data_IF_494253568367
#
_entry.id   IF_494253568367
#
_cell.length_a   1.000
_cell.length_b   1.000
_cell.length_c   1.000
_cell.angle_alpha   90.00
_cell.angle_beta   90.00
_cell.angle_gamma   90.00
#
_symmetry.space_group_name_H-M   'P 1'
#
loop_
_entity.id
_entity.type
_entity.pdbx_description
1 polymer ?
#
# COMPACT_ATOMS: atom_id res chain seq x y z
N UNK A 1 22.36 3.69 15.18
CA UNK A 1 21.94 4.87 15.29
C UNK A 1 22.99 5.23 16.99
N UNK A 2 22.90 4.64 17.61
CA UNK A 2 23.86 5.16 18.70
C UNK A 2 25.31 5.53 18.41
N UNK A 3 25.61 5.09 17.64
CA UNK A 3 27.43 5.42 17.26
C UNK A 3 27.67 6.83 16.29
N UNK A 4 26.41 7.04 15.58
CA UNK A 4 25.91 8.43 15.13
C UNK A 4 25.86 9.19 16.10
N UNK A 5 25.09 9.13 16.76
CA UNK A 5 25.09 10.29 17.76
C UNK A 5 26.22 11.04 18.86
N UNK A 6 27.20 9.36 19.18
CA UNK A 6 27.98 9.49 19.83
C UNK A 6 29.29 10.15 19.27
N UNK A 7 29.56 10.01 17.81
CA UNK A 7 30.07 10.98 16.85
C UNK A 7 29.63 12.13 16.74
N UNK A 8 28.24 12.51 16.71
CA UNK A 8 27.77 14.15 16.52
C UNK A 8 28.18 14.42 17.59
N UNK A 9 27.92 14.04 18.92
CA UNK A 9 28.40 14.25 20.21
C UNK A 9 29.66 15.18 20.54
N UNK A 10 30.51 14.30 19.90
CA UNK A 10 31.99 14.05 19.68
C UNK A 10 32.62 15.93 18.72
N UNK A 11 31.56 15.23 18.11
CA UNK A 11 31.61 16.83 16.49
C UNK A 11 30.63 17.39 16.29
N UNK A 12 29.71 18.42 16.87
CA UNK A 12 28.68 18.90 16.82
C UNK A 12 28.16 19.64 15.49
N UNK A 13 29.62 20.45 15.07
CA UNK A 13 30.19 21.37 13.87
C UNK A 13 29.89 20.67 12.12
N UNK A 14 29.36 18.74 12.49
CA UNK A 14 29.81 18.06 11.55
C UNK A 14 28.82 17.61 10.87
N UNK A 15 28.23 18.54 9.39
CA UNK A 15 27.06 18.42 8.54
C UNK A 15 27.02 17.09 7.71
N UNK A 16 28.06 16.33 7.78
CA UNK A 16 27.71 14.72 7.57
C UNK A 16 27.26 13.86 8.19
N UNK A 17 27.83 14.30 9.70
CA UNK A 17 27.52 13.35 10.82
C UNK A 17 25.68 13.64 10.85
N UNK A 18 25.29 15.07 10.92
CA UNK A 18 24.55 15.33 11.01
C UNK A 18 23.07 14.94 10.16
N UNK A 19 23.59 15.21 9.32
CA UNK A 19 22.50 14.74 7.93
C UNK A 19 22.95 13.41 8.12
N UNK A 20 23.59 12.36 8.10
CA UNK A 20 23.02 10.51 8.54
C UNK A 20 22.52 10.80 9.90
N UNK A 21 22.60 11.22 10.59
CA UNK A 21 22.12 10.96 11.67
C UNK A 21 20.72 11.13 11.59
N UNK A 22 20.05 12.42 10.82
CA UNK A 22 18.82 12.88 10.05
C UNK A 22 18.00 11.76 9.63
N UNK A 23 18.62 11.22 8.27
CA UNK A 23 18.46 10.41 7.74
C UNK A 23 18.05 8.61 8.34
N UNK A 24 19.20 8.33 9.24
CA UNK A 24 18.61 7.24 10.26
C UNK A 24 17.63 7.08 11.06
N UNK A 25 17.52 8.40 11.21
CA UNK A 25 15.99 8.80 12.45
C UNK A 25 14.89 8.89 11.88
N UNK A 26 14.95 9.24 10.52
CA UNK A 26 13.73 9.43 9.32
C UNK A 26 13.44 7.76 9.03
N UNK A 27 14.17 7.51 8.81
CA UNK A 27 14.04 5.65 8.42
C UNK A 27 13.29 5.15 9.52
N UNK A 28 14.17 5.07 10.67
CA UNK A 28 13.15 4.43 12.21
C UNK A 28 11.66 4.94 12.18
N UNK A 29 11.69 6.53 12.26
CA UNK A 29 10.38 6.92 12.03
C UNK A 29 9.67 6.27 11.19
N UNK A 30 9.93 6.21 10.11
CA UNK A 30 9.04 5.41 8.79
C UNK A 30 8.83 4.00 9.38
N UNK A 31 9.32 2.97 10.13
CA UNK A 31 9.61 2.05 10.36
C UNK A 31 8.60 2.01 11.87
N UNK A 32 8.28 2.92 12.87
CA UNK A 32 7.90 2.96 13.85
C UNK A 32 6.34 3.62 13.51
N UNK A 33 6.36 4.45 12.14
CA UNK A 33 4.69 4.83 12.10
C UNK A 33 4.50 3.44 11.01
N UNK A 34 4.84 2.68 10.48
CA UNK A 34 3.94 1.84 9.71
C UNK A 34 3.55 0.82 11.07
N UNK A 35 4.19 0.45 11.79
CA UNK A 35 4.05 -0.58 12.70
C UNK A 35 2.84 0.28 13.69
N UNK A 36 2.91 0.89 13.97
CA UNK A 36 1.99 2.26 15.27
C UNK A 36 1.54 3.03 14.78
N UNK A 37 1.50 3.52 13.48
CA UNK A 37 0.78 4.62 13.02
C UNK A 37 2.16 6.46 13.55
N UNK A 38 1.06 7.10 13.87
CA UNK A 38 1.98 8.07 14.10
C UNK A 38 1.92 8.51 15.62
N UNK A 39 2.53 7.74 16.15
CA UNK A 39 2.71 7.31 17.57
C UNK A 39 4.08 8.42 18.25
N UNK A 40 3.55 8.81 19.22
CA UNK A 40 4.82 9.99 20.10
C UNK A 40 6.20 9.51 19.99
N UNK A 41 6.62 8.19 19.83
CA UNK A 41 7.71 7.72 19.47
C UNK A 41 8.43 8.50 18.00
N UNK A 42 7.35 7.75 16.82
CA UNK A 42 7.96 8.30 15.59
C UNK A 42 7.53 9.83 15.19
N UNK A 43 6.54 10.68 16.06
CA UNK A 43 7.18 11.97 15.59
C UNK A 43 7.80 12.53 16.53
N UNK A 44 8.66 11.82 17.73
CA UNK A 44 9.84 12.43 18.36
C UNK A 44 10.83 12.34 17.50
N UNK A 45 10.97 10.72 16.96
CA UNK A 45 12.11 10.70 15.60
C UNK A 45 12.21 11.71 14.49
N UNK A 46 10.88 12.10 13.78
CA UNK A 46 10.97 12.22 12.95
C UNK A 46 10.94 13.80 12.89
N UNK A 47 10.78 14.27 14.37
CA UNK A 47 10.91 16.14 14.82
C UNK A 47 12.30 15.71 14.71
N UNK A 48 12.85 15.21 15.11
CA UNK A 48 14.21 14.88 15.92
C UNK A 48 15.18 15.31 14.21
N UNK A 49 14.87 14.63 13.45
CA UNK A 49 15.22 14.16 12.08
C UNK A 49 15.16 15.52 11.55
N UNK A 50 13.98 15.98 11.14
CA UNK A 50 13.69 17.17 10.77
C UNK A 50 14.43 18.71 11.15
N UNK A 51 14.64 18.89 12.61
CA UNK A 51 15.54 19.59 13.49
C UNK A 51 17.06 19.45 13.20
N UNK A 52 17.77 18.58 12.95
CA UNK A 52 18.89 18.18 12.42
C UNK A 52 18.99 18.76 10.78
N UNK A 53 18.37 18.32 9.97
CA UNK A 53 18.50 18.39 8.77
C UNK A 53 17.26 19.79 7.80
N UNK A 54 17.44 20.67 8.91
CA UNK A 54 16.45 21.92 8.20
C UNK A 54 16.30 22.66 6.60
N UNK A 55 17.40 21.91 5.65
CA UNK A 55 17.35 21.70 4.60
C UNK A 55 16.61 20.92 4.27
N UNK A 56 15.91 19.69 4.52
CA UNK A 56 14.80 18.93 4.19
C UNK A 56 13.40 19.18 4.35
N UNK A 57 12.89 19.98 3.18
CA UNK A 57 11.61 20.91 3.25
C UNK A 57 10.89 19.14 3.15
N UNK A 58 11.14 17.90 2.70
CA UNK A 58 10.20 16.91 2.95
C UNK A 58 9.77 16.07 4.13
N UNK A 59 10.69 16.27 5.23
CA UNK A 59 10.71 15.62 6.50
C UNK A 59 9.63 16.84 7.48
N UNK A 60 10.01 18.00 7.10
CA UNK A 60 8.74 19.45 7.89
C UNK A 60 7.63 18.92 7.40
N UNK A 61 7.65 18.72 5.97
CA UNK A 61 5.58 18.10 5.59
C UNK A 61 5.45 16.87 6.23
N UNK A 62 6.01 15.98 6.22
CA UNK A 62 5.83 14.83 6.77
C UNK A 62 5.13 14.96 8.11
N UNK A 63 5.99 15.41 9.15
CA UNK A 63 5.94 15.69 10.53
C UNK A 63 4.76 16.78 10.84
N UNK A 64 4.85 17.74 9.86
CA UNK A 64 3.52 18.48 9.81
C UNK A 64 2.10 17.26 9.67
N UNK A 65 1.94 16.21 8.23
CA UNK A 65 1.14 15.30 8.51
C UNK A 65 0.88 14.58 9.24
N UNK A 66 2.04 14.31 9.66
CA UNK A 66 1.74 12.83 11.07
C UNK A 66 1.29 13.58 12.44
N UNK A 67 1.45 14.58 11.99
CA UNK A 67 1.07 15.63 13.83
C UNK A 67 -0.65 15.52 13.40
N UNK A 68 -0.75 16.06 12.51
CA UNK A 68 -2.36 15.97 12.28
C UNK A 68 -2.91 14.78 12.09
N UNK A 69 -2.46 13.58 11.95
CA UNK A 69 -2.49 12.42 12.19
C UNK A 69 -3.29 12.02 13.29
N UNK A 70 -1.74 12.51 14.07
CA UNK A 70 -1.97 11.85 15.36
C UNK A 70 -3.05 12.63 16.45
N UNK A 71 -3.16 13.81 15.72
CA UNK A 71 -4.20 14.77 16.95
C UNK A 71 -5.94 14.29 16.16
N UNK A 72 -5.70 13.87 15.40
CA UNK A 72 -7.27 13.44 14.87
C UNK A 72 -7.60 11.78 14.98
N UNK A 73 -6.65 10.93 15.16
CA UNK A 73 -6.71 9.89 15.42
C UNK A 73 -6.85 9.41 17.21
N UNK A 74 -6.28 10.53 17.88
CA UNK A 74 -5.97 10.52 19.25
C UNK A 74 -7.72 10.01 20.29
N UNK A 75 -8.67 10.71 19.19
CA UNK A 75 -9.82 10.60 19.87
C UNK A 75 -10.77 9.11 19.09
N UNK A 76 -9.89 8.53 18.69
CA UNK A 76 -10.53 7.37 18.11
C UNK A 76 -11.16 5.94 18.83
N UNK A 77 -12.17 5.43 18.75
CA UNK A 77 -12.26 4.03 19.21
C UNK A 77 -11.21 3.47 18.79
N UNK A 78 -10.98 2.44 19.19
CA UNK A 78 -10.08 0.83 19.18
C UNK A 78 -11.32 -0.08 19.22
N UNK A 79 -11.14 -1.12 18.27
CA UNK A 79 -11.46 -2.16 17.94
C UNK A 79 -10.79 -3.14 17.88
N UNK A 80 -11.08 -4.48 17.90
CA UNK A 80 -9.88 -5.68 17.83
C UNK A 80 -10.13 -6.82 17.13
N UNK A 81 -9.75 -7.36 16.27
CA UNK A 81 -10.43 -9.01 15.60
C UNK A 81 -8.38 -9.46 15.52
N UNK A 82 -8.90 -11.19 15.15
CA UNK A 82 -7.18 -11.98 15.23
C UNK A 82 -6.10 -10.84 14.45
N UNK A 83 -6.69 -10.49 13.48
CA UNK A 83 -5.49 -9.87 12.53
C UNK A 83 -5.74 -8.82 12.45
N UNK A 84 -6.66 -7.96 12.75
CA UNK A 84 -6.99 -6.47 12.58
C UNK A 84 -7.19 -5.63 13.55
N UNK A 85 -6.67 -4.39 13.94
CA UNK A 85 -6.47 -2.99 14.37
C UNK A 85 -7.67 -2.04 13.98
N UNK A 86 -8.96 -2.07 14.58
CA UNK A 86 -9.79 -0.98 13.62
C UNK A 86 -9.64 0.29 14.68
N UNK A 87 -9.30 1.38 13.69
CA UNK A 87 -10.03 3.44 14.50
C UNK A 87 -10.37 3.82 13.54
N UNK A 88 -11.83 4.39 14.48
CA UNK A 88 -11.99 4.98 13.81
C UNK A 88 -13.24 6.13 15.12
N UNK A 89 -13.86 7.23 13.79
CA UNK A 89 -14.24 7.99 14.88
C UNK A 89 -15.50 7.46 15.67
N UNK A 90 -16.12 7.51 17.18
CA UNK A 90 -16.88 6.88 18.01
C UNK A 90 -18.13 7.38 17.90
N UNK A 91 -18.29 8.71 17.45
CA UNK A 91 -19.57 9.67 17.47
C UNK A 91 -19.92 9.41 16.25
N UNK A 92 -19.86 8.45 15.21
CA UNK A 92 -20.13 7.73 14.02
C UNK A 92 -21.11 6.49 14.29
N UNK A 93 -22.71 6.63 14.56
CA UNK A 93 -23.72 6.36 14.59
C UNK A 93 -23.77 4.68 14.02
N UNK A 94 -23.65 5.02 12.43
CA UNK A 94 -23.54 4.17 11.02
C UNK A 94 -22.27 3.16 11.54
N UNK A 95 -21.22 3.74 12.09
CA UNK A 95 -20.00 2.61 12.73
C UNK A 95 -20.35 1.67 13.52
N UNK A 96 -20.60 2.59 14.75
CA UNK A 96 -21.31 1.55 15.79
C UNK A 96 -23.01 0.99 15.39
N UNK A 97 -23.31 0.74 14.67
CA UNK A 97 -24.74 0.24 14.67
C UNK A 97 -24.31 -1.11 14.18
N UNK A 98 -23.00 -2.44 14.22
CA UNK A 98 -22.54 -3.16 13.66
C UNK A 98 -21.91 -3.18 12.29
N UNK A 99 -21.80 -1.59 12.37
CA UNK A 99 -21.26 -1.20 10.63
C UNK A 99 -19.78 -2.06 10.96
N UNK A 100 -18.72 -1.59 11.38
CA UNK A 100 -17.34 -2.04 11.95
C UNK A 100 -17.62 -3.74 11.88
N UNK A 101 -18.14 -3.80 12.97
CA UNK A 101 -18.70 -5.89 12.74
C UNK A 101 -18.07 -6.60 11.58
N UNK A 102 -19.32 -5.55 11.14
CA UNK A 102 -19.78 -6.19 9.33
C UNK A 102 -18.41 -6.11 8.49
N UNK A 103 -17.87 -5.01 8.39
CA UNK A 103 -16.43 -4.77 8.02
C UNK A 103 -15.58 -5.47 7.93
N UNK A 104 -15.43 -5.72 10.01
CA UNK A 104 -14.45 -6.86 10.17
C UNK A 104 -14.56 -8.18 10.04
N UNK A 105 -15.86 -8.75 9.85
CA UNK A 105 -15.92 -10.03 9.23
C UNK A 105 -15.68 -9.96 7.86
N UNK A 106 -16.09 -9.16 6.92
CA UNK A 106 -15.52 -9.36 5.63
C UNK A 106 -14.16 -9.19 5.59
N UNK A 107 -13.24 -8.51 6.07
CA UNK A 107 -11.88 -8.49 6.07
C UNK A 107 -11.16 -9.75 6.60
N UNK A 108 -12.13 -10.46 7.65
CA UNK A 108 -11.19 -11.54 8.30
C UNK A 108 -11.28 -13.13 7.04
N UNK A 109 -12.56 -13.14 6.20
CA UNK A 109 -12.77 -13.56 5.81
C UNK A 109 -11.74 -13.51 4.37
N UNK A 110 -11.78 -11.92 3.94
CA UNK A 110 -10.49 -12.16 3.03
C UNK A 110 -9.09 -12.15 3.47
N UNK A 111 -9.30 -12.11 4.48
CA UNK A 111 -7.35 -12.22 4.96
C UNK A 111 -7.42 -13.61 5.19
N UNK A 112 -7.73 -14.71 5.25
CA UNK A 112 -8.19 -15.99 4.90
C UNK A 112 -8.08 -16.64 3.52
N UNK A 113 -8.58 -15.87 2.78
CA UNK A 113 -8.77 -16.14 1.15
C UNK A 113 -7.07 -15.79 0.66
N UNK A 114 -7.05 -14.46 1.05
CA UNK A 114 -5.03 -14.32 0.62
C UNK A 114 -4.02 -14.73 1.07
N UNK A 115 -4.47 -14.97 2.65
CA UNK A 115 -3.40 -15.64 3.04
C UNK A 115 -3.16 -17.47 1.82
N UNK A 116 -4.58 -18.46 2.08
CA UNK A 116 -4.67 -19.14 1.10
C UNK A 116 -3.79 -19.02 0.30
N UNK A 117 -4.07 -17.80 -0.48
CA UNK A 117 -3.39 -17.61 -2.26
C UNK A 117 -2.02 -17.09 -2.37
N UNK A 118 -1.70 -16.65 -1.28
CA UNK A 118 -0.45 -16.05 -1.13
C UNK A 118 0.78 -17.21 -0.21
N UNK A 119 0.10 -18.10 0.37
CA UNK A 119 0.86 -19.33 0.61
C UNK A 119 1.47 -19.11 2.35
N UNK A 120 1.13 -17.59 2.61
CA UNK A 120 1.51 -16.73 3.81
C UNK A 120 0.96 -15.52 4.54
N UNK A 121 0.37 -15.97 6.03
CA UNK A 121 -0.49 -15.34 6.49
C UNK A 121 0.47 -14.25 7.26
N UNK A 122 0.12 -12.84 7.10
CA UNK A 122 1.10 -11.57 7.59
C UNK A 122 1.42 -11.22 9.02
N UNK A 123 0.26 -11.92 9.96
CA UNK A 123 0.82 -11.87 11.31
C UNK A 123 0.93 -12.78 11.72
N UNK A 124 0.63 -14.11 11.16
CA UNK A 124 1.52 -15.03 11.95
C UNK A 124 2.46 -16.03 11.48
N UNK A 125 2.79 -14.66 10.38
CA UNK A 125 4.46 -14.96 9.85
C UNK A 125 5.49 -14.35 10.94
N UNK A 126 4.95 -13.38 11.98
CA UNK A 126 5.13 -12.69 12.99
C UNK A 126 5.05 -10.96 12.32
N UNK A 127 4.48 -11.03 11.84
CA UNK A 127 4.14 -9.66 11.58
C UNK A 127 2.90 -8.74 12.56
N UNK A 128 2.78 -7.50 12.87
CA UNK A 128 1.95 -7.22 13.24
C UNK A 128 0.11 -7.44 13.15
N UNK A 129 -0.57 -6.74 13.44
CA UNK A 129 -1.79 -6.46 13.38
C UNK A 129 -2.10 -5.52 12.29
N UNK A 130 -2.81 -6.13 11.21
CA UNK A 130 -2.95 -4.96 10.28
C UNK A 130 -3.87 -3.82 10.90
N UNK A 131 -3.57 -2.57 10.67
CA UNK A 131 -3.93 -1.34 11.10
C UNK A 131 -5.25 -0.84 10.32
N UNK A 132 -6.49 -0.64 10.57
CA UNK A 132 -7.31 0.27 9.52
C UNK A 132 -7.87 1.06 9.89
N UNK A 133 -7.96 2.19 9.49
CA UNK A 133 -8.17 3.49 9.63
C UNK A 133 -9.46 4.44 8.91
N UNK A 134 -10.48 3.98 9.86
CA UNK A 134 -11.88 4.76 9.21
C UNK A 134 -12.36 6.33 9.08
N UNK A 135 -11.85 7.34 8.20
CA UNK A 135 -12.17 8.81 8.18
C UNK A 135 -13.18 8.83 7.54
N UNK A 136 -14.04 10.26 8.28
CA UNK A 136 -14.79 10.98 7.43
C UNK A 136 -13.94 11.48 5.93
N UNK A 137 -14.87 12.05 4.84
CA UNK A 137 -13.89 12.03 3.49
C UNK A 137 -13.42 13.15 3.61
N UNK A 138 -13.64 14.18 4.38
CA UNK A 138 -13.06 15.70 4.54
C UNK A 138 -11.05 15.75 5.11
N UNK A 139 -11.52 14.72 6.19
CA UNK A 139 -10.57 14.36 6.71
C UNK A 139 -9.32 13.99 6.73
N UNK A 140 -9.73 12.80 5.20
CA UNK A 140 -8.95 11.79 4.67
C UNK A 140 -7.95 12.81 3.76
N UNK A 141 -8.19 13.52 3.12
CA UNK A 141 -7.24 13.87 2.07
C UNK A 141 -6.47 14.79 3.07
N UNK A 142 -6.08 15.55 4.01
CA UNK A 142 -5.51 15.68 5.36
C UNK A 142 -4.53 14.54 5.77
N UNK A 143 -5.22 13.60 6.14
CA UNK A 143 -3.76 12.70 6.44
C UNK A 143 -3.30 11.67 5.48
N UNK A 144 -4.22 11.08 4.40
CA UNK A 144 -3.82 10.60 3.64
C UNK A 144 -2.58 11.33 2.29
N UNK A 145 -2.68 12.74 2.23
CA UNK A 145 -1.97 13.20 1.58
C UNK A 145 -2.36 13.32 -0.12
N UNK A 146 -2.79 12.52 -0.11
CA UNK A 146 -3.52 12.14 -1.91
C UNK A 146 -4.80 13.06 -2.08
N UNK A 147 -5.76 13.32 -2.78
CA UNK A 147 -6.66 14.09 -3.32
C UNK A 147 -7.78 13.84 -2.42
N UNK A 148 -9.02 14.54 -2.34
CA UNK A 148 -10.34 14.00 -1.79
C UNK A 148 -10.84 12.71 -2.62
N UNK A 149 -10.46 12.63 -4.03
CA UNK A 149 -10.84 11.16 -4.70
C UNK A 149 -10.41 10.39 -4.56
N UNK A 150 -9.61 10.15 -3.50
CA UNK A 150 -8.91 8.23 -3.01
C UNK A 150 -9.77 8.12 -2.17
N UNK A 151 -10.70 7.00 -2.17
CA UNK A 151 -11.69 5.99 -1.20
C UNK A 151 -10.34 5.43 -0.41
N UNK A 152 -9.32 4.37 -0.93
CA UNK A 152 -8.30 3.29 0.13
C UNK A 152 -7.27 3.93 0.02
N UNK A 153 -6.30 3.93 0.63
CA UNK A 153 -4.49 3.35 0.78
C UNK A 153 -4.39 3.13 1.47
N UNK A 154 -3.18 2.01 1.18
CA UNK A 154 -2.32 1.53 1.92
C UNK A 154 -1.01 2.43 2.01
N UNK A 155 -0.22 2.63 3.32
CA UNK A 155 0.88 3.18 3.25
C UNK A 155 1.26 2.75 4.47
N UNK A 156 1.29 1.14 4.65
CA UNK A 156 1.49 0.47 6.37
C UNK A 156 0.49 0.30 6.90
N UNK A 157 -0.85 1.31 6.58
CA UNK A 157 -2.11 0.92 7.41
C UNK A 157 -2.44 1.55 6.28
N UNK A 158 -4.20 0.62 6.67
CA UNK A 158 -5.35 0.88 5.48
C UNK A 158 -6.12 1.50 5.94
N UNK A 159 -6.10 2.98 4.91
CA UNK A 159 -7.02 3.72 5.43
C UNK A 159 -8.20 4.16 4.34
N UNK A 160 -9.26 4.36 5.22
CA UNK A 160 -10.68 4.33 3.85
C UNK A 160 -11.06 5.48 4.65
N UNK A 161 -11.91 6.69 3.56
CA UNK A 161 -12.85 7.60 3.32
C UNK A 161 -14.22 6.85 2.92
N UNK A 162 -15.01 7.10 4.37
CA UNK A 162 -16.34 6.32 4.75
C UNK A 162 -17.30 7.85 4.50
N UNK A 163 -18.29 8.17 3.91
CA UNK A 163 -19.57 8.95 4.28
C UNK A 163 -20.39 8.64 4.47
N UNK A 164 -21.35 7.54 3.59
CA UNK A 164 -21.98 6.40 4.32
C UNK A 164 -22.08 5.23 3.97
N UNK A 165 -21.38 4.32 5.21
CA UNK A 165 -20.94 2.96 5.23
C UNK A 165 -21.97 2.13 4.68
N UNK A 166 -23.18 2.09 4.59
CA UNK A 166 -24.44 1.41 4.66
C UNK A 166 -25.04 1.33 2.86
N UNK A 167 -24.59 2.80 2.09
CA UNK A 167 -24.44 3.00 1.36
C UNK A 167 -23.67 2.52 0.42
N UNK A 168 -22.45 2.50 0.87
CA UNK A 168 -21.15 2.14 0.26
C UNK A 168 -20.57 0.82 0.42
N UNK A 169 -20.69 -0.21 1.41
CA UNK A 169 -20.60 -1.19 1.47
C UNK A 169 -19.98 -2.26 0.35
N UNK A 170 -20.92 -2.40 -1.05
CA UNK A 170 -20.72 -3.27 -1.55
C UNK A 170 -18.69 -3.22 -2.42
N UNK A 171 -19.23 -1.52 -2.32
CA UNK A 171 -17.49 -0.64 -3.07
C UNK A 171 -16.33 -0.84 -2.25
N UNK A 172 -17.17 -0.28 -1.23
CA UNK A 172 -16.33 -0.25 0.42
C UNK A 172 -15.45 -1.73 0.40
N UNK A 173 -15.80 -3.13 0.52
CA UNK A 173 -15.82 -4.30 0.60
C UNK A 173 -14.56 -4.80 -0.57
N UNK A 174 -14.76 -4.00 -1.80
CA UNK A 174 -13.80 -4.33 -2.90
C UNK A 174 -12.32 -3.54 -2.30
N UNK A 175 -12.81 -2.15 -2.24
CA UNK A 175 -11.55 -1.27 -1.90
C UNK A 175 -10.72 -1.76 -0.78
N UNK A 176 -11.65 -2.30 0.48
CA UNK A 176 -10.88 -2.79 1.41
C UNK A 176 -9.93 -4.76 1.40
N UNK A 177 -10.73 -5.15 0.52
CA UNK A 177 -9.78 -6.06 -0.24
C UNK A 177 -8.36 -5.74 -1.11
N UNK A 178 -8.57 -4.54 -2.20
CA UNK A 178 -7.57 -4.15 -2.80
C UNK A 178 -6.47 -3.59 -1.97
N UNK A 179 -7.04 -2.97 -0.52
CA UNK A 179 -6.00 -2.01 0.28
C UNK A 179 -5.28 -3.63 1.18
N UNK A 180 -5.79 -4.33 1.03
CA UNK A 180 -5.84 -5.76 2.18
C UNK A 180 -4.47 -6.53 1.04
N UNK A 181 -4.89 -6.28 -0.25
CA UNK A 181 -3.91 -6.79 -0.87
C UNK A 181 -2.24 -6.14 -1.15
N UNK A 182 -2.25 -5.04 -0.89
CA UNK A 182 -1.50 -4.60 -0.68
C UNK A 182 -0.14 -4.97 0.66
N UNK A 183 -1.01 -4.65 1.52
CA UNK A 183 -0.53 -5.50 3.04
C UNK A 183 0.15 -6.76 2.68
N UNK A 184 -0.57 -7.63 1.85
CA UNK A 184 0.22 -8.84 1.72
C UNK A 184 1.21 -9.10 0.86
N UNK A 185 0.88 -8.17 -0.31
CA UNK A 185 2.25 -8.17 -1.62
C UNK A 185 3.48 -7.57 -0.66
N UNK A 186 3.27 -6.26 0.05
CA UNK A 186 4.47 -5.51 1.05
C UNK A 186 5.03 -6.34 1.89
N UNK A 187 4.42 -7.38 2.60
CA UNK A 187 4.93 -8.38 3.21
C UNK A 187 5.86 -9.39 2.78
N UNK A 188 5.20 -10.29 1.38
CA UNK A 188 6.02 -10.91 0.81
C UNK A 188 7.00 -10.40 -0.09
N UNK A 189 6.58 -9.63 -0.92
CA UNK A 189 7.58 -8.64 -1.22
C UNK A 189 8.43 -7.79 -1.07
N UNK A 190 8.50 -7.85 0.69
CA UNK A 190 9.34 -6.78 1.65
C UNK A 190 9.57 -5.19 0.84
N UNK A 191 8.14 -4.84 0.68
CA UNK A 191 7.75 -3.54 -0.35
C UNK A 191 8.76 -3.23 -1.42
N UNK A 192 9.35 -4.48 -2.20
CA UNK A 192 9.80 -4.19 -2.97
C UNK A 192 9.25 -4.25 -4.85
N UNK A 193 7.91 -4.96 -4.89
CA UNK A 193 7.25 -4.76 -5.96
C UNK A 193 7.10 -3.22 -6.90
N UNK A 194 7.31 -3.41 -8.17
CA UNK A 194 7.02 -2.68 -9.02
C UNK A 194 5.36 -2.31 -8.70
N UNK A 195 5.55 -0.73 -9.56
CA UNK A 195 3.84 -0.43 -9.22
C UNK A 195 3.01 -1.51 -10.06
N UNK A 196 3.30 -2.08 -11.31
CA UNK A 196 2.40 -2.95 -12.04
C UNK A 196 2.08 -3.76 -11.53
N UNK A 197 3.12 -4.50 -10.75
CA UNK A 197 2.90 -6.05 -10.18
C UNK A 197 1.70 -5.79 -8.56
N UNK A 198 2.30 -4.80 -8.42
CA UNK A 198 1.39 -4.17 -7.01
C UNK A 198 -0.04 -4.06 -6.92
N UNK A 199 -0.31 -3.30 -7.92
CA UNK A 199 -1.29 -2.55 -8.21
C UNK A 199 -2.39 -3.71 -9.12
N UNK A 200 -1.80 -4.27 -10.16
CA UNK A 200 -1.97 -5.40 -11.18
C UNK A 200 -3.10 -6.56 -9.95
N UNK A 201 -1.92 -6.56 -9.17
CA UNK A 201 -2.67 -7.77 -7.85
C UNK A 201 -3.64 -7.47 -7.67
N UNK A 202 -3.61 -6.30 -6.91
CA UNK A 202 -4.68 -5.30 -5.81
C UNK A 202 -6.08 -5.61 -6.80
N UNK A 203 -5.97 -5.14 -8.14
CA UNK A 203 -7.04 -5.10 -9.14
C UNK A 203 -7.70 -6.60 -9.18
N UNK A 204 -6.23 -7.42 -9.49
CA UNK A 204 -6.75 -8.89 -10.12
C UNK A 204 -7.36 -9.99 -8.86
N UNK A 205 -7.02 -9.49 -7.69
CA UNK A 205 -7.75 -10.08 -6.27
C UNK A 205 -8.78 -8.98 -5.18
N UNK A 206 -9.13 -7.40 -5.78
CA UNK A 206 -10.53 -6.91 -5.53
C UNK A 206 -11.44 -7.45 -5.53
N UNK A 207 -11.71 -8.25 -6.82
CA UNK A 207 -12.96 -8.55 -6.90
C UNK A 207 -12.97 -10.16 -6.43
N UNK A 208 -14.00 -9.91 -5.31
CA UNK A 208 -14.03 -11.71 -5.10
C UNK A 208 -15.29 -12.44 -5.44
N UNK A 209 -15.99 -11.96 -6.75
CA UNK A 209 -16.52 -13.09 -8.17
C UNK A 209 -16.27 -12.61 -9.41
N UNK A 210 -16.19 -13.66 -9.96
CA UNK A 210 -15.46 -13.85 -11.60
C UNK A 210 -16.16 -12.97 -12.48
N UNK A 211 -18.03 -12.53 -12.42
CA UNK A 211 -18.46 -12.03 -13.08
C UNK A 211 -17.99 -10.49 -13.14
N UNK A 212 -17.28 -9.74 -12.14
CA UNK A 212 -16.67 -8.34 -11.70
C UNK A 212 -14.96 -8.58 -12.22
N UNK A 213 -14.45 -9.44 -12.06
CA UNK A 213 -12.77 -9.00 -12.81
C UNK A 213 -13.57 -9.47 -13.97
N UNK A 214 -14.56 -10.23 -14.75
CA UNK A 214 -14.28 -10.06 -15.99
C UNK A 214 -15.04 -8.50 -16.75
N UNK A 215 -15.91 -7.79 -16.21
CA UNK A 215 -16.45 -6.47 -16.37
C UNK A 215 -15.00 -5.63 -16.32
N UNK A 216 -13.73 -5.73 -15.15
CA UNK A 216 -12.89 -4.71 -14.85
C UNK A 216 -11.97 -5.02 -16.19
N UNK A 217 -11.75 -6.75 -16.48
CA UNK A 217 -10.84 -6.38 -17.40
C UNK A 217 -11.53 -6.42 -19.20
N UNK A 218 -13.22 -6.16 -19.24
CA UNK A 218 -13.46 -5.67 -20.53
C UNK A 218 -13.15 -4.39 -20.76
N UNK A 219 -13.22 -3.37 -19.21
CA UNK A 219 -12.92 -2.03 -19.24
C UNK A 219 -11.73 -1.24 -19.53
N UNK A 220 -10.52 -2.42 -18.89
CA UNK A 220 -9.22 -2.20 -18.89
C UNK A 220 -9.04 -2.13 -20.64
N UNK A 221 -9.19 -3.32 -21.42
CA UNK A 221 -9.04 -3.18 -22.44
C UNK A 221 -10.21 -1.80 -23.34
N UNK A 222 -10.92 -1.97 -23.29
CA UNK A 222 -11.28 -0.42 -23.62
C UNK A 222 -10.52 0.58 -23.65
N UNK A 223 -9.76 0.97 -22.15
CA UNK A 223 -9.35 2.38 -22.04
C UNK A 223 -8.19 1.83 -22.88
N UNK A 224 -7.53 0.97 -23.28
CA UNK A 224 -5.89 0.66 -24.14
C UNK A 224 -6.43 0.53 -25.33
N UNK A 225 -7.44 0.29 -25.67
CA UNK A 225 -7.87 0.44 -27.46
C UNK A 225 -7.40 2.12 -27.58
N UNK A 226 -8.02 2.81 -26.76
CA UNK A 226 -7.93 4.57 -27.07
C UNK A 226 -6.86 5.65 -26.56
N UNK A 227 -5.89 4.28 -25.74
CA UNK A 227 -4.67 5.96 -25.48
C UNK A 227 -3.54 4.95 -25.50
N UNK A 228 -3.26 4.10 -26.02
CA UNK A 228 -1.80 3.21 -26.26
C UNK A 228 -1.31 2.58 -25.05
N UNK A 229 -0.66 2.08 -25.18
CA UNK A 229 0.09 1.14 -24.23
C UNK A 229 1.21 2.29 -23.54
N UNK A 230 1.74 2.01 -22.34
CA UNK A 230 2.73 2.76 -21.36
C UNK A 230 4.31 2.05 -21.28
N UNK A 231 5.40 2.26 -21.77
CA UNK A 231 6.21 2.01 -21.69
C UNK A 231 6.30 0.59 -19.89
N UNK A 232 7.04 -0.49 -19.98
CA UNK A 232 6.82 -1.23 -18.97
C UNK A 232 7.57 -0.59 -17.84
N UNK A 233 9.16 -0.32 -18.12
CA UNK A 233 9.87 0.68 -17.46
C UNK A 233 8.95 2.07 -16.84
N UNK A 234 8.31 2.69 -17.07
CA UNK A 234 7.18 3.14 -16.59
C UNK A 234 6.65 2.86 -15.51
N UNK A 235 5.73 1.47 -15.60
CA UNK A 235 5.19 1.31 -14.74
C UNK A 235 5.55 0.12 -13.66
N UNK A 236 7.31 0.05 -13.94
CA UNK A 236 7.81 -0.30 -12.85
C UNK A 236 8.09 0.74 -10.99
N UNK A 237 8.21 1.98 -11.87
CA UNK A 237 7.91 3.18 -10.97
C UNK A 237 6.68 2.95 -9.95
N UNK A 238 6.45 3.89 -9.05
CA UNK A 238 5.81 4.68 -8.54
C UNK A 238 4.67 5.17 -9.30
N UNK A 239 2.99 4.31 -9.15
CA UNK A 239 2.50 5.19 -10.04
C UNK A 239 1.62 6.35 -9.43
N UNK A 240 1.18 5.98 -7.93
CA UNK A 240 1.26 7.14 -7.20
C UNK A 240 1.90 8.71 -7.07
N UNK A 241 2.70 8.69 -8.05
CA UNK A 241 3.72 9.79 -8.19
C UNK A 241 3.23 10.59 -9.50
N UNK A 242 2.05 9.97 -10.39
CA UNK A 242 1.51 10.34 -11.64
C UNK A 242 0.28 11.66 -11.33
N UNK A 243 0.11 12.38 -11.85
CA UNK A 243 -0.92 13.37 -11.87
C UNK A 243 -2.01 13.50 -13.09
N UNK A 244 -1.76 12.63 -14.21
CA UNK A 244 -2.59 13.03 -15.22
C UNK A 244 -3.49 11.75 -14.87
N UNK A 245 -4.77 11.54 -14.81
CA UNK A 245 -5.41 11.17 -14.49
C UNK A 245 -6.33 10.14 -15.69
N UNK A 246 -5.89 10.47 -17.08
CA UNK A 246 -5.78 9.29 -18.04
C UNK A 246 -4.71 8.33 -18.00
N UNK A 247 -3.33 9.12 -17.94
CA UNK A 247 -2.32 8.25 -17.79
C UNK A 247 -2.48 7.17 -17.09
N UNK A 248 -2.84 7.68 -15.62
CA UNK A 248 -3.09 6.78 -14.35
C UNK A 248 -4.06 5.67 -14.57
N UNK A 249 -5.11 6.08 -15.09
CA UNK A 249 -6.14 5.05 -15.51
C UNK A 249 -5.38 4.24 -16.38
N UNK A 250 -4.78 4.52 -17.48
CA UNK A 250 -4.27 3.84 -18.31
C UNK A 250 -2.57 2.76 -17.48
N UNK A 251 -2.04 3.53 -16.80
CA UNK A 251 -0.84 2.51 -16.38
C UNK A 251 -2.21 1.23 -15.66
N UNK A 252 -3.43 1.47 -14.72
CA UNK A 252 -4.13 0.80 -14.25
C UNK A 252 -4.50 -0.42 -14.73
N UNK A 253 -5.22 -0.25 -15.60
CA UNK A 253 -5.59 -1.17 -16.59
C UNK A 253 -4.31 -1.84 -17.49
N UNK A 254 -3.63 -1.22 -17.88
CA UNK A 254 -2.35 -2.42 -18.26
C UNK A 254 -1.71 -3.28 -17.26
N UNK A 255 -1.97 -2.46 -15.95
CA UNK A 255 -1.45 -3.65 -15.17
C UNK A 255 -2.51 -5.12 -14.66
N UNK A 256 -3.70 -4.42 -14.66
CA UNK A 256 -4.42 -5.27 -14.50
C UNK A 256 -4.39 -6.64 -15.47
N UNK A 257 -4.48 -6.11 -16.56
CA UNK A 257 -4.38 -6.87 -18.15
C UNK A 257 -2.92 -7.59 -18.40
N UNK A 258 -2.01 -7.47 -17.31
CA UNK A 258 -0.53 -7.69 -17.53
C UNK A 258 -0.60 -9.36 -16.69
N UNK A 259 -1.16 -9.04 -15.55
CA UNK A 259 -1.20 -9.88 -13.97
C UNK A 259 -2.22 -11.50 -14.90
N UNK A 260 -3.37 -10.49 -14.94
CA UNK A 260 -4.54 -11.61 -15.89
C UNK A 260 -3.90 -12.47 -17.27
N UNK A 261 -3.06 -11.68 -17.84
CA UNK A 261 -2.38 -12.41 -19.00
C UNK A 261 -1.33 -13.46 -18.47
N UNK A 262 -0.19 -13.16 -17.52
CA UNK A 262 0.75 -14.08 -16.60
C UNK A 262 -0.23 -15.30 -16.23
N UNK A 263 -1.38 -14.86 -15.13
CA UNK A 263 -1.93 -15.69 -14.70
C UNK A 263 -2.65 -16.71 -15.34
N UNK A 264 -3.51 -16.68 -16.94
CA UNK A 264 -3.84 -17.00 -17.67
C UNK A 264 -2.77 -18.17 -18.74
N UNK A 265 -1.73 -17.84 -18.89
CA UNK A 265 -0.99 -18.32 -19.87
C UNK A 265 0.36 -19.12 -18.85
N UNK A 266 0.33 -18.43 -17.21
CA UNK A 266 1.07 -19.77 -16.98
C UNK A 266 0.91 -19.72 -15.35
N UNK A 267 -0.48 -19.57 -14.57
CA UNK A 267 -1.14 -19.83 -13.61
C UNK A 267 -0.77 -19.17 -12.49
N UNK A 268 -1.59 -18.78 -11.50
CA UNK A 268 -1.73 -18.25 -10.23
C UNK A 268 -0.29 -18.11 -9.61
N UNK A 269 0.17 -19.43 -9.53
CA UNK A 269 1.75 -19.79 -8.74
C UNK A 269 3.41 -19.28 -9.20
N UNK A 270 2.76 -18.89 -10.74
CA UNK A 270 4.20 -18.00 -11.39
C UNK A 270 4.02 -16.16 -10.73
N UNK A 271 2.98 -15.73 -10.60
CA UNK A 271 2.52 -14.01 -10.07
C UNK A 271 3.02 -14.40 -8.70
N UNK A 272 2.83 -15.52 -7.93
CA UNK A 272 3.06 -15.62 -7.02
C UNK A 272 5.15 -15.57 -6.40
N UNK A 273 5.47 -16.38 -7.65
CA UNK A 273 6.85 -16.91 -7.83
C UNK A 273 7.64 -14.92 -7.66
N UNK A 274 6.85 -14.39 -8.54
CA UNK A 274 7.44 -12.65 -8.93
C UNK A 274 7.40 -11.94 -7.42
N UNK A 275 6.46 -12.16 -6.83
CA UNK A 275 6.21 -11.79 -5.25
C UNK A 275 7.19 -11.71 -4.93
N UNK A 276 7.49 -13.15 -4.08
CA UNK A 276 8.60 -14.09 -3.33
C UNK A 276 9.96 -13.44 -3.93
N UNK A 277 10.08 -13.58 -4.98
CA UNK A 277 11.36 -13.73 -5.97
C UNK A 277 11.82 -11.70 -5.69
N UNK A 278 10.97 -10.60 -5.92
CA UNK A 278 10.73 -9.32 -5.08
C UNK A 278 11.43 -9.76 -3.73
N UNK A 279 10.41 -9.87 -3.06
CA UNK A 279 10.36 -10.42 -1.74
C UNK A 279 12.18 -10.89 -1.50
N UNK A 280 13.29 -11.47 -2.35
CA UNK A 280 14.20 -12.29 -2.47
C UNK A 280 15.16 -11.37 -2.96
N UNK A 281 14.91 -9.67 -3.53
CA UNK A 281 15.51 -9.05 -3.92
C UNK A 281 16.22 -9.13 -5.27
N UNK A 282 14.92 -10.10 -5.98
CA UNK A 282 15.08 -10.10 -7.52
C UNK A 282 14.09 -9.11 -8.39
N UNK A 283 14.42 -8.81 -9.21
CA UNK A 283 13.57 -8.08 -10.43
C UNK A 283 12.27 -9.47 -10.36
N UNK A 284 11.01 -8.59 -11.31
CA UNK A 284 10.14 -9.86 -11.65
C UNK A 284 10.15 -10.64 -13.32
N UNK A 285 11.38 -9.78 -13.57
CA UNK A 285 12.42 -10.46 -14.85
C UNK A 285 12.69 -11.69 -14.30
N UNK A 286 13.56 -11.15 -13.80
CA UNK A 286 14.78 -12.09 -13.05
C UNK A 286 14.06 -13.51 -12.75
N UNK A 287 13.11 -13.58 -11.67
CA UNK A 287 12.31 -14.20 -11.56
C UNK A 287 11.23 -14.94 -12.18
N UNK A 288 10.82 -14.31 -13.37
CA UNK A 288 10.48 -14.90 -14.53
C UNK A 288 11.14 -15.64 -15.34
N UNK A 289 12.20 -15.69 -15.63
CA UNK A 289 13.16 -15.87 -16.58
C UNK A 289 13.52 -16.98 -15.35
N UNK A 290 14.12 -16.99 -14.26
CA UNK A 290 14.42 -18.30 -13.89
C UNK A 290 13.52 -19.39 -13.86
N UNK A 291 11.98 -18.98 -13.60
CA UNK A 291 10.88 -19.96 -13.95
C UNK A 291 10.39 -20.44 -15.27
N UNK A 292 10.60 -20.04 -16.31
CA UNK A 292 10.22 -19.68 -17.68
C UNK A 292 11.27 -20.10 -18.80
N UNK A 293 12.45 -19.57 -18.08
CA UNK A 293 13.72 -19.43 -19.16
C UNK A 293 13.37 -18.76 -20.29
N UNK A 294 12.51 -17.94 -20.20
CA UNK A 294 12.41 -16.70 -21.48
C UNK A 294 12.03 -15.39 -20.82
N UNK A 295 12.26 -14.15 -21.59
CA UNK A 295 12.30 -13.00 -21.27
C UNK A 295 10.69 -12.80 -20.83
N UNK A 296 10.79 -11.93 -20.04
CA UNK A 296 9.32 -11.48 -19.52
C UNK A 296 9.11 -10.75 -20.51
N UNK A 297 9.48 -9.28 -21.05
CA UNK A 297 8.46 -8.70 -22.06
C UNK A 297 8.64 -9.19 -22.91
N UNK A 298 9.29 -9.91 -23.84
CA UNK A 298 9.38 -10.36 -25.58
C UNK A 298 8.63 -11.78 -25.00
N UNK A 299 7.97 -12.13 -24.48
CA UNK A 299 6.88 -13.19 -23.69
C UNK A 299 6.02 -12.73 -23.86
N UNK A 300 5.15 -11.24 -23.14
CA UNK A 300 4.12 -10.61 -23.27
C UNK A 300 4.14 -10.21 -24.67
N UNK A 301 5.09 -9.45 -24.82
CA UNK A 301 4.70 -8.91 -26.14
C UNK A 301 4.42 -10.13 -27.57
N UNK A 302 4.81 -11.18 -27.15
CA UNK A 302 4.30 -11.82 -28.27
C UNK A 302 3.21 -12.88 -28.01
N UNK A 303 1.79 -12.42 -26.62
CA UNK A 303 0.70 -12.30 -26.36
C UNK A 303 0.32 -11.28 -26.93
N UNK A 304 0.42 -10.17 -27.47
CA UNK A 304 -0.12 -9.34 -27.73
C UNK A 304 -0.64 -8.22 -26.79
N UNK A 305 0.35 -8.05 -25.54
CA UNK A 305 0.20 -7.19 -24.51
C UNK A 305 1.75 -6.24 -24.65
#
# INVERSE_FOLDING_TARGET
MELLEQALGARPEDAILRENLAEALARLARELHREEGASELALAHLKRAADLDAGRGDLAQLLTRWSAEAELEAGFRLDETDHFEFRYDGDRRELLAGGVHDLSQELEAAYQELGEFFGLFPVEAGGGKVRVVLYQRGEFGTVGGLGDWVVGLFDGTVRLAIEDLAGERGRLGETLRHELVHAFTHRVGAGRLPGWLDEGLAQWLEGGSLGRREAALAQARASLATGGLHPWGALAGSLATWSDGEAVARAYAQSLLLVDLLVREYGERLVIELVEGCGAGHSPEEAFRARIQLDLWEAVSALGL
#
